data_IF_891492076371
#
_entry.id   IF_891492076371
#
_cell.length_a   1.000
_cell.length_b   1.000
_cell.length_c   1.000
_cell.angle_alpha   90.00
_cell.angle_beta   90.00
_cell.angle_gamma   90.00
#
_symmetry.space_group_name_H-M   'P 1'
#
loop_
_entity.id
_entity.type
_entity.pdbx_description
1 polymer ?
#
# COMPACT_ATOMS: atom_id res chain seq x y z
N UNK A 1 -10.32 -13.01 2.85
CA UNK A 1 -10.27 -12.96 1.23
C UNK A 1 -9.80 -11.44 0.82
N UNK A 2 -9.67 -10.99 2.26
CA UNK A 2 -8.33 -9.41 1.95
C UNK A 2 -7.20 -9.32 2.15
N UNK A 3 -6.60 -10.65 3.52
CA UNK A 3 -5.47 -10.75 3.99
C UNK A 3 -4.47 -10.26 3.21
N UNK A 4 -4.01 -10.43 2.43
CA UNK A 4 -2.84 -10.42 1.17
C UNK A 4 -2.56 -9.49 0.76
N UNK A 5 -3.57 -8.52 1.13
CA UNK A 5 -3.19 -6.68 0.97
C UNK A 5 -2.91 -6.40 2.05
N UNK A 6 -2.71 -6.88 2.97
CA UNK A 6 -2.58 -6.37 4.60
C UNK A 6 -0.51 -7.39 4.17
N UNK A 7 -0.70 -8.32 4.36
CA UNK A 7 0.63 -8.73 4.01
C UNK A 7 1.44 -7.86 3.11
N UNK A 8 1.16 -7.66 1.58
CA UNK A 8 1.45 -7.33 0.86
C UNK A 8 2.41 -5.87 1.34
N UNK A 9 1.42 -4.85 1.82
CA UNK A 9 0.98 -3.50 2.58
C UNK A 9 2.69 -3.65 3.43
N UNK A 10 2.66 -4.58 4.25
CA UNK A 10 3.75 -4.40 5.48
C UNK A 10 5.11 -4.81 4.79
N UNK A 11 5.13 -6.04 3.73
CA UNK A 11 6.25 -6.09 2.87
C UNK A 11 6.96 -4.51 2.06
N UNK A 12 5.65 -4.08 1.59
CA UNK A 12 6.26 -3.10 1.23
C UNK A 12 6.77 -2.12 2.05
N UNK A 13 6.24 -2.09 2.76
CA UNK A 13 6.63 -0.80 3.90
C UNK A 13 7.86 -1.24 4.62
N UNK A 14 8.17 -2.21 4.60
CA UNK A 14 9.61 -2.92 4.61
C UNK A 14 10.31 -2.69 4.34
N UNK A 15 9.89 -2.63 2.54
CA UNK A 15 10.99 -2.67 1.32
C UNK A 15 11.34 -0.62 1.39
N UNK A 16 10.13 -0.08 1.88
CA UNK A 16 10.59 0.99 1.66
C UNK A 16 11.90 1.81 2.60
N UNK A 17 11.16 1.04 3.63
CA UNK A 17 12.37 1.45 4.81
C UNK A 17 13.99 0.90 4.56
N UNK A 18 13.86 -0.42 3.78
CA UNK A 18 15.44 -0.65 3.19
C UNK A 18 15.82 0.66 2.30
N UNK A 19 14.92 0.43 1.35
CA UNK A 19 15.84 1.33 0.39
C UNK A 19 15.80 2.54 0.75
N UNK A 20 14.84 3.60 1.48
CA UNK A 20 15.57 4.50 2.32
C UNK A 20 16.82 4.56 3.18
N UNK A 21 17.22 3.47 4.17
CA UNK A 21 18.52 3.47 4.33
C UNK A 21 19.87 3.35 3.36
N UNK A 22 19.12 2.78 2.24
CA UNK A 22 20.16 2.52 1.50
C UNK A 22 20.06 3.87 0.13
N UNK A 23 19.80 5.09 0.80
CA UNK A 23 19.53 6.47 0.07
C UNK A 23 19.04 6.33 -1.64
N UNK A 24 18.56 5.45 -1.79
CA UNK A 24 17.46 4.42 -2.68
C UNK A 24 15.95 5.74 -3.08
N UNK A 25 16.01 7.02 -2.87
CA UNK A 25 14.88 7.13 -2.35
C UNK A 25 13.63 7.43 -3.64
N UNK A 26 13.48 7.32 -5.04
CA UNK A 26 12.78 6.97 -5.70
C UNK A 26 11.91 5.79 -5.66
N UNK A 27 12.69 4.66 -5.32
CA UNK A 27 12.55 2.96 -4.70
C UNK A 27 12.00 3.28 -3.86
N UNK A 28 12.15 3.78 -2.62
CA UNK A 28 11.61 4.24 -1.22
C UNK A 28 10.45 4.83 -1.41
N UNK A 29 10.00 5.95 -1.98
CA UNK A 29 8.74 6.20 -2.38
C UNK A 29 7.65 5.69 -3.36
N UNK A 30 7.94 4.70 -4.50
CA UNK A 30 7.40 3.62 -4.87
C UNK A 30 7.07 2.92 -3.93
N UNK A 31 7.93 2.07 -3.04
CA UNK A 31 7.21 1.23 -2.26
C UNK A 31 6.11 1.96 -1.12
N UNK A 32 6.74 3.23 -0.56
CA UNK A 32 5.49 4.11 0.53
C UNK A 32 4.63 3.86 -0.33
N UNK A 33 3.82 4.23 -1.66
CA UNK A 33 2.74 4.50 -2.13
C UNK A 33 2.39 3.03 -2.23
N UNK A 34 3.19 2.14 -2.95
CA UNK A 34 2.26 0.72 -2.93
C UNK A 34 1.76 0.15 -1.52
N UNK A 35 2.58 0.64 -0.42
CA UNK A 35 2.43 0.09 1.03
C UNK A 35 0.60 0.69 1.66
N UNK A 36 0.98 2.38 1.09
CA UNK A 36 -0.35 2.89 0.86
C UNK A 36 -1.34 2.57 0.31
N UNK A 37 -1.47 2.31 -0.92
CA UNK A 37 -2.54 1.92 -1.60
C UNK A 37 -3.17 0.45 -1.63
N UNK A 38 -2.27 -0.38 -0.90
CA UNK A 38 -3.02 -1.86 -0.26
C UNK A 38 -3.32 -1.38 0.89
N UNK A 39 -2.82 -0.84 1.92
CA UNK A 39 -3.85 -0.56 3.20
C UNK A 39 -4.87 0.13 2.80
N UNK A 40 -4.96 1.04 2.17
CA UNK A 40 -5.94 1.70 2.14
C UNK A 40 -7.43 0.59 1.29
N UNK A 41 -7.07 -0.08 0.29
CA UNK A 41 -8.11 -1.39 0.10
C UNK A 41 -8.20 -2.18 1.09
N UNK A 42 -7.07 -2.85 1.65
CA UNK A 42 -7.84 -4.07 3.01
C UNK A 42 -8.51 -3.08 4.13
N UNK A 43 -8.45 -1.73 4.28
CA UNK A 43 -9.17 -1.27 5.47
C UNK A 43 -10.75 -0.82 4.52
N UNK A 44 -10.62 -0.73 2.97
CA UNK A 44 -12.05 -0.13 2.66
C UNK A 44 -12.79 -1.85 2.63
N UNK A 45 -11.90 -2.71 2.24
CA UNK A 45 -12.43 -4.23 2.17
C UNK A 45 -13.37 -4.23 3.65
N UNK A 46 -12.11 -4.16 4.74
CA UNK A 46 -13.17 -4.42 5.94
C UNK A 46 -14.30 -3.40 6.83
N UNK A 47 -14.24 -2.31 6.14
CA UNK A 47 -15.22 -1.42 6.57
C UNK A 47 -16.65 -2.05 5.67
N UNK A 48 -16.67 -2.00 4.41
CA UNK A 48 -17.71 -1.89 2.85
C UNK A 48 -17.96 -3.64 2.50
N UNK A 49 -17.21 -4.46 3.09
CA UNK A 49 -16.95 -5.69 2.20
C UNK A 49 -15.99 -5.39 0.60
N UNK A 50 -16.27 -3.93 0.38
CA UNK A 50 -15.28 -4.41 -1.09
C UNK A 50 -14.42 -2.77 -1.71
N UNK A 51 -13.47 -2.84 -2.30
CA UNK A 51 -12.95 -1.69 -2.83
C UNK A 51 -12.98 -1.58 -4.37
N UNK A 52 -12.80 -0.03 -4.97
CA UNK A 52 -12.35 -0.04 -6.46
C UNK A 52 -11.03 -0.87 -6.52
N UNK A 53 -10.88 -1.33 -7.91
CA UNK A 53 -9.51 -1.73 -8.41
C UNK A 53 -8.66 -1.14 -9.14
N UNK A 54 -8.78 0.28 -8.52
CA UNK A 54 -7.77 1.30 -9.04
C UNK A 54 -6.65 1.14 -8.20
N UNK A 55 -5.16 1.44 -9.09
CA UNK A 55 -3.70 2.37 -8.62
C UNK A 55 -3.73 3.44 -7.91
N UNK A 56 -5.27 4.74 -8.50
CA UNK A 56 -5.13 6.18 -7.52
C UNK A 56 -5.26 6.11 -6.32
N UNK A 57 -4.41 6.33 -5.50
CA UNK A 57 -4.98 6.26 -3.81
C UNK A 57 -5.53 7.67 -3.67
N UNK A 58 -5.76 8.88 -4.20
CA UNK A 58 -7.02 9.56 -3.70
C UNK A 58 -8.56 9.19 -4.49
N UNK A 59 -8.37 8.15 -5.22
CA UNK A 59 -9.51 7.42 -5.79
C UNK A 59 -10.49 6.73 -4.83
N UNK A 60 -9.55 5.91 -3.88
CA UNK A 60 -9.19 5.48 -3.01
C UNK A 60 -10.12 5.79 -1.75
N UNK A 61 -10.01 7.30 -1.45
CA UNK A 61 -9.48 8.12 -0.53
C UNK A 61 -11.38 8.79 -0.59
N UNK A 62 -11.73 8.52 -1.95
CA UNK A 62 -13.01 9.54 -1.94
C UNK A 62 -14.32 8.56 -1.47
#
# INVERSE_FOLDING_TARGET
MAEYLKENAIDFFTNAKDNLSKGKYNLAMFSLEQALQLSLKYTLYQLTGSFEKTRDVKRLMK
#
